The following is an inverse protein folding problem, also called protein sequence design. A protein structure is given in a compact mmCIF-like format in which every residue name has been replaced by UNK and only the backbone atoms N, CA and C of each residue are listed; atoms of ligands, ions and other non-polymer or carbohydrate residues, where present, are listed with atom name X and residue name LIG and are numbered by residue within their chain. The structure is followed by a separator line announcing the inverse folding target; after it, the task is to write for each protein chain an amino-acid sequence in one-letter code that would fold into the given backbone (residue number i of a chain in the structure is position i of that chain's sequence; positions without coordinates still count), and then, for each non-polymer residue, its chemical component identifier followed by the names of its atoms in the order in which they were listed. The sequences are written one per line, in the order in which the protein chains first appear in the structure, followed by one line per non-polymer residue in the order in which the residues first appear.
data_IF_802416892259
#
_entry.id   IF_802416892259
#
_cell.length_a   1.000
_cell.length_b   1.000
_cell.length_c   1.000
_cell.angle_alpha   90.00
_cell.angle_beta   90.00
_cell.angle_gamma   90.00
#
_symmetry.space_group_name_H-M   'P 1'
#
loop_
_entity.id
_entity.type
_entity.pdbx_description
1 polymer ?
#
# COMPACT_ATOMS: atom_id res chain seq x y z
N UNK A 1 6.25 -8.37 -3.11
CA UNK A 1 4.92 -9.31 -3.03
C UNK A 1 5.74 -10.86 -2.80
N UNK A 2 6.69 -10.85 -2.87
CA UNK A 2 7.53 -12.14 -2.44
C UNK A 2 7.35 -12.89 -1.36
N UNK A 3 7.84 -12.03 -0.14
CA UNK A 3 7.88 -12.50 1.21
C UNK A 3 6.63 -12.57 2.10
N UNK A 4 6.04 -11.95 0.99
CA UNK A 4 4.15 -12.08 1.68
C UNK A 4 3.59 -13.66 1.39
N UNK A 5 3.86 -14.05 0.05
CA UNK A 5 3.51 -15.13 -0.45
C UNK A 5 4.68 -16.42 0.15
N UNK A 6 5.59 -16.02 0.49
CA UNK A 6 6.49 -17.13 1.64
C UNK A 6 5.47 -16.85 2.93
N UNK A 7 5.35 -16.20 3.52
CA UNK A 7 4.94 -16.21 5.20
C UNK A 7 3.72 -16.80 4.63
N UNK A 8 2.55 -17.00 4.11
CA UNK A 8 1.09 -17.21 4.09
C UNK A 8 0.97 -17.74 2.69
N UNK A 9 0.41 -19.10 2.56
CA UNK A 9 0.35 -20.15 1.83
C UNK A 9 -1.05 -19.25 0.67
N UNK A 10 -2.29 -18.89 1.77
CA UNK A 10 -3.32 -18.76 1.18
C UNK A 10 -3.04 -17.31 0.60
N UNK A 11 -2.02 -16.53 0.97
CA UNK A 11 -2.04 -15.07 0.32
C UNK A 11 -1.37 -15.35 -1.19
N UNK A 12 -0.49 -16.65 -1.19
CA UNK A 12 0.61 -16.58 -2.21
C UNK A 12 -0.38 -17.47 -3.34
N UNK A 13 -1.70 -18.51 -2.81
CA UNK A 13 -2.47 -19.35 -3.72
C UNK A 13 -3.81 -17.89 -4.61
N UNK A 14 -4.22 -16.58 -3.72
CA UNK A 14 -4.63 -15.47 -3.78
C UNK A 14 -3.78 -14.93 -4.92
N UNK A 15 -2.34 -14.45 -4.82
CA UNK A 15 -1.46 -13.77 -6.07
C UNK A 15 -1.23 -14.56 -7.25
N UNK A 16 -1.09 -16.09 -7.40
CA UNK A 16 -0.94 -17.30 -8.21
C UNK A 16 -2.15 -16.76 -9.18
N UNK A 17 -3.70 -17.34 -9.32
CA UNK A 17 -4.65 -16.61 -9.57
C UNK A 17 -4.64 -15.09 -10.28
N UNK A 18 -4.04 -14.07 -9.48
CA UNK A 18 -4.20 -12.53 -10.46
C UNK A 18 -3.30 -12.93 -12.09
N UNK A 19 -3.86 -11.88 -12.77
CA UNK A 19 -2.97 -11.75 -14.15
C UNK A 19 -1.61 -10.74 -13.75
N UNK A 20 -0.86 -10.62 -15.13
CA UNK A 20 0.15 -9.88 -14.64
C UNK A 20 -0.04 -8.49 -14.58
N UNK A 21 -1.05 -7.90 -15.17
CA UNK A 21 -1.52 -6.52 -14.99
C UNK A 21 -1.99 -6.10 -13.68
N UNK A 22 -2.94 -6.69 -13.07
CA UNK A 22 -3.06 -7.07 -11.97
C UNK A 22 -2.45 -7.13 -11.03
N UNK A 23 -0.72 -8.28 -10.57
CA UNK A 23 -0.14 -7.74 -10.10
C UNK A 23 0.45 -6.74 -10.21
N UNK A 24 1.45 -6.39 -11.63
CA UNK A 24 1.87 -4.89 -11.43
C UNK A 24 1.67 -4.11 -10.86
N UNK A 25 -0.05 -4.16 -11.21
CA UNK A 25 -1.18 -2.75 -10.86
C UNK A 25 -0.98 -2.85 -8.84
N UNK A 26 -1.26 -4.20 -8.19
CA UNK A 26 -1.02 -4.02 -6.79
C UNK A 26 0.41 -3.98 -6.31
N UNK A 27 1.10 -4.16 -6.94
CA UNK A 27 2.74 -3.91 -6.61
C UNK A 27 2.80 -2.42 -6.69
N UNK A 28 2.83 -1.81 -7.90
CA UNK A 28 3.01 -0.22 -8.24
C UNK A 28 1.83 0.83 -6.84
N UNK A 29 0.77 0.14 -6.79
CA UNK A 29 0.18 0.74 -6.11
C UNK A 29 0.06 0.65 -4.36
N UNK A 30 1.11 -0.68 -4.40
CA UNK A 30 1.93 -0.14 -2.91
C UNK A 30 2.95 0.74 -2.53
N UNK A 31 3.89 0.95 -4.14
CA UNK A 31 5.03 1.55 -3.86
C UNK A 31 4.35 2.92 -3.78
N UNK A 32 3.21 3.46 -5.04
CA UNK A 32 2.46 4.76 -4.35
C UNK A 32 2.01 5.33 -3.18
N UNK A 33 1.26 4.15 -2.26
CA UNK A 33 0.83 4.47 -1.24
C UNK A 33 2.27 4.82 -0.10
N UNK A 34 2.91 3.91 -0.18
CA UNK A 34 3.87 4.35 0.84
C UNK A 34 5.01 5.63 0.35
N UNK A 35 4.90 5.45 -0.56
CA UNK A 35 5.98 7.22 -1.23
C UNK A 35 4.82 8.04 -0.67
N UNK A 36 3.37 8.16 -1.20
CA UNK A 36 2.52 9.34 -0.63
C UNK A 36 2.72 9.61 1.03
N UNK A 37 2.71 8.23 1.70
CA UNK A 37 2.56 8.12 2.96
C UNK A 37 4.05 8.86 3.40
N UNK A 38 4.95 8.50 3.18
CA UNK A 38 6.48 8.93 3.58
C UNK A 38 6.31 10.62 3.48
N UNK A 39 5.88 10.98 2.38
CA UNK A 39 5.83 12.09 1.27
C UNK A 39 4.87 13.42 2.27
N UNK A 40 3.85 12.85 3.36
CA UNK A 40 3.00 13.45 4.30
C UNK A 40 2.91 12.85 5.35
N UNK A 41 4.04 12.41 5.86
CA UNK A 41 4.22 11.49 7.64
C UNK A 41 3.87 13.06 8.41
N UNK A 42 4.04 14.02 8.40
CA UNK A 42 3.64 15.02 9.38
C UNK A 42 2.04 15.59 9.02
N UNK A 43 1.50 14.98 8.34
CA UNK A 43 -0.43 15.50 8.33
C UNK A 43 -0.79 13.90 8.32
N UNK A 44 -0.93 13.15 9.42
CA UNK A 44 -1.36 12.02 9.86
C UNK A 44 -2.92 11.92 8.91
N UNK A 45 -4.13 12.70 9.09
CA UNK A 45 -5.08 12.74 8.64
C UNK A 45 -5.14 12.98 7.04
N UNK A 46 -3.85 13.29 6.37
CA UNK A 46 -3.48 13.13 4.50
C UNK A 46 -3.38 10.82 4.26
N UNK A 47 -2.30 10.64 5.19
CA UNK A 47 -1.61 9.73 5.32
C UNK A 47 -2.92 8.81 5.68
N UNK A 48 -3.82 8.74 6.68
CA UNK A 48 -4.92 8.11 6.61
C UNK A 48 -5.82 7.95 5.47
N UNK A 49 -6.11 9.64 4.81
CA UNK A 49 -7.07 9.65 3.08
C UNK A 49 -6.39 8.61 2.72
N UNK A 50 -5.28 8.91 2.46
CA UNK A 50 -4.63 7.71 1.08
C UNK A 50 -4.39 6.65 1.38
N UNK A 51 -4.47 6.24 2.83
CA UNK A 51 -4.47 4.57 2.65
C UNK A 51 -5.89 3.99 2.80
N UNK A 52 -6.96 4.33 3.37
CA UNK A 52 -7.91 4.24 3.17
C UNK A 52 -8.63 4.38 1.63
N UNK A 53 -8.11 5.06 1.05
CA UNK A 53 -8.38 5.20 -0.95
C UNK A 53 -8.10 3.59 -1.46
N UNK A 54 -6.30 3.45 -0.74
CA UNK A 54 -6.19 2.41 -1.60
C UNK A 54 -6.81 0.87 -1.08
N UNK A 55 -6.79 0.86 0.35
CA UNK A 55 -8.18 -0.31 1.14
C UNK A 55 -9.36 -0.44 -0.09
N UNK A 56 -10.00 0.84 0.04
CA UNK A 56 -11.34 0.81 -1.27
C UNK A 56 -11.03 -0.17 -2.54
N UNK A 57 -9.87 0.67 -2.50
CA UNK A 57 -9.70 0.14 -4.22
C UNK A 57 -9.55 -1.50 -4.33
N UNK A 58 -9.17 -1.92 -3.11
CA UNK A 58 -8.43 -3.73 -3.15
C UNK A 58 -9.73 -4.66 -2.72
N UNK A 59 -11.04 -3.98 -2.55
CA UNK A 59 -12.44 -4.53 -2.76
C UNK A 59 -12.76 -5.10 -3.86
N UNK A 60 -12.03 -4.80 -5.12
CA UNK A 60 -12.22 -5.13 -6.67
C UNK A 60 -11.95 -6.73 -6.46
N UNK A 61 -10.91 -6.81 -5.85
CA UNK A 61 -10.14 -8.53 -5.83
C UNK A 61 -10.92 -9.51 -4.88
N UNK A 62 -12.07 -9.06 -4.40
CA UNK A 62 -12.99 -10.02 -3.67
C UNK A 62 -13.04 -11.59 -4.50
N UNK A 63 -13.93 -11.17 -5.30
CA UNK A 63 -14.34 -11.99 -6.27
C UNK A 63 -13.24 -13.37 -6.46
N UNK A 64 -11.78 -12.93 -6.31
CA UNK A 64 -10.40 -13.56 -6.80
C UNK A 64 -10.29 -14.33 -5.87
N UNK A 65 -10.79 -13.93 -4.02
CA UNK A 65 -10.49 -14.66 -2.83
C UNK A 65 -9.23 -14.03 -2.02
N UNK A 66 -9.27 -12.49 -2.43
CA UNK A 66 -8.76 -11.29 -1.44
C UNK A 66 -9.50 -11.12 -0.20
N UNK A 67 -9.16 -11.61 0.98
CA UNK A 67 -8.75 -11.31 2.53
C UNK A 67 -8.65 -10.15 2.98
N UNK A 68 -9.55 -9.69 3.91
CA UNK A 68 -8.48 -7.86 4.35
C UNK A 68 -7.65 -8.68 5.55
N UNK A 69 -7.47 -10.01 5.96
CA UNK A 69 -6.19 -9.87 6.60
C UNK A 69 -5.06 -10.52 5.82
N UNK A 70 -4.97 -10.20 4.88
CA UNK A 70 -3.55 -9.86 3.54
C UNK A 70 -3.26 -9.25 3.94
N UNK A 71 -4.03 -7.79 4.42
CA UNK A 71 -2.93 -6.47 4.55
C UNK A 71 -2.31 -6.69 5.85
N UNK A 72 -2.60 -7.57 6.57
CA UNK A 72 -1.35 -7.44 8.07
C UNK A 72 -0.30 -8.52 7.16
N UNK A 73 -0.63 -9.53 6.26
CA UNK A 73 0.84 -10.36 6.22
C UNK A 73 1.82 -9.16 5.05
N UNK A 74 0.77 -8.14 4.21
CA UNK A 74 1.89 -6.92 3.52
C UNK A 74 2.17 -6.06 4.50
N UNK A 75 1.71 -6.04 5.46
CA UNK A 75 2.73 -4.76 6.56
C UNK A 75 3.83 -5.59 6.87
N UNK A 76 3.58 -6.76 7.24
CA UNK A 76 4.69 -7.47 7.91
C UNK A 76 5.95 -7.65 6.99
N UNK A 77 5.78 -7.71 5.63
CA UNK A 77 6.85 -7.83 4.57
C UNK A 77 7.46 -7.17 4.39
N UNK A 78 6.64 -5.62 4.29
CA UNK A 78 6.69 -4.28 4.09
C UNK A 78 7.78 -3.77 5.35
N UNK A 79 7.85 -4.29 6.87
CA UNK A 79 7.88 -3.85 7.58
C UNK A 79 9.77 -4.37 7.34
N UNK A 80 9.66 -6.12 7.16
CA UNK A 80 10.73 -6.46 7.20
C UNK A 80 11.75 -6.24 5.78
N UNK A 81 10.85 -5.87 4.70
CA UNK A 81 12.06 -5.13 3.45
C UNK A 81 12.27 -3.85 3.67
N UNK A 82 11.46 -3.24 4.79
CA UNK A 82 12.48 -1.70 4.93
C UNK A 82 13.15 -2.05 6.07
N UNK A 83 13.32 -2.50 6.89
CA UNK A 83 14.36 -2.98 8.14
C UNK A 83 15.84 -3.33 7.56
N UNK A 84 15.60 -4.77 6.37
CA UNK A 84 16.62 -5.19 6.04
C UNK A 84 17.33 -4.01 5.23
N UNK A 85 16.69 -3.20 4.05
CA UNK A 85 17.25 -2.36 3.43
C UNK A 85 17.69 -1.31 4.53
N UNK A 86 17.57 -0.81 5.29
CA UNK A 86 17.78 -0.20 6.04
C UNK A 86 19.19 -0.37 7.04
N UNK A 87 19.16 -1.61 7.03
CA UNK A 87 20.28 -2.47 8.05
C UNK A 87 21.55 -1.89 7.67
N UNK A 88 21.61 -1.54 6.58
CA UNK A 88 23.27 -1.12 5.23
C UNK A 88 23.77 0.56 6.14
N UNK A 89 22.61 1.24 6.73
CA UNK A 89 22.43 2.75 7.15
C UNK A 89 22.58 2.82 9.11
N UNK A 90 21.33 2.71 9.22
CA UNK A 90 20.80 2.44 10.36
C UNK A 90 20.94 0.47 11.51
N UNK A 91 21.39 0.60 12.84
CA UNK A 91 21.02 -0.89 13.66
C UNK A 91 20.33 -0.82 13.87
N UNK A 92 19.65 -2.18 13.46
CA UNK A 92 18.13 -2.98 13.40
C UNK A 92 16.80 -2.44 14.00
N UNK A 93 17.77 -2.51 15.79
CA UNK A 93 17.34 -2.28 16.86
C UNK A 93 16.33 -0.84 17.00
N UNK A 94 16.84 0.36 15.89
CA UNK A 94 15.93 1.59 16.40
C UNK A 94 15.31 1.88 15.01
N UNK A 95 15.77 1.05 14.18
CA UNK A 95 14.63 1.66 12.39
C UNK A 95 13.06 0.62 12.76
N UNK A 96 13.60 -0.25 13.24
CA UNK A 96 12.46 -1.66 13.49
C UNK A 96 11.29 -0.75 14.24
N UNK A 97 11.53 -0.45 15.00
CA UNK A 97 10.12 0.09 16.11
C UNK A 97 9.47 1.27 15.20
N UNK A 98 10.50 2.30 14.76
CA UNK A 98 9.92 3.41 13.97
C UNK A 98 8.89 3.03 12.48
N UNK A 99 9.69 1.98 11.73
CA UNK A 99 8.62 1.19 10.55
C UNK A 99 8.04 0.66 11.72
N UNK A 100 7.77 -0.32 12.17
CA UNK A 100 6.62 -1.21 12.76
C UNK A 100 5.07 -0.04 12.85
N UNK A 101 5.66 1.11 13.84
CA UNK A 101 4.96 1.84 14.47
C UNK A 101 4.16 2.63 12.90
N UNK A 102 4.70 2.82 11.73
CA UNK A 102 4.42 3.81 10.88
C UNK A 102 3.19 2.60 10.17
N UNK A 103 4.21 1.62 9.78
CA UNK A 103 3.25 0.71 8.74
C UNK A 103 2.30 -0.11 8.84
N UNK A 104 2.17 0.00 10.66
CA UNK A 104 1.28 -0.85 11.24
C UNK A 104 0.14 0.11 10.92
N UNK A 105 0.13 1.74 11.53
CA UNK A 105 -0.65 2.79 11.72
C UNK A 105 -1.43 2.81 9.81
N UNK A 106 -0.61 3.30 8.78
CA UNK A 106 -1.30 2.77 7.22
C UNK A 106 -2.01 1.96 6.82
N UNK A 107 -1.31 0.68 7.16
CA UNK A 107 -2.37 -0.32 6.94
C UNK A 107 -3.44 -0.78 8.03
N UNK A 108 -3.70 -0.36 9.23
CA UNK A 108 -4.74 0.00 9.60
C UNK A 108 -5.94 0.83 9.16
N UNK A 109 -5.89 2.16 8.72
CA UNK A 109 -6.38 2.61 7.80
C UNK A 109 -6.41 2.13 6.01
N UNK A 110 -5.92 1.30 5.95
CA UNK A 110 -6.26 0.29 4.40
C UNK A 110 -7.38 -0.33 4.90
N UNK A 111 -6.99 -1.52 6.23
CA UNK A 111 -8.16 -1.98 6.55
C UNK A 111 -9.76 -1.43 6.49
N UNK A 112 -9.43 -0.66 7.33
CA UNK A 112 -10.76 0.70 7.70
C UNK A 112 -11.28 1.02 6.32
N UNK A 113 -10.28 1.50 5.55
CA UNK A 113 -11.04 2.16 3.78
C UNK A 113 -12.01 0.58 3.29
N UNK A 114 -11.42 -0.35 3.71
CA UNK A 114 -11.28 -2.25 2.86
C UNK A 114 -13.25 -1.96 3.43
N UNK A 115 -13.24 -2.18 4.39
CA UNK A 115 -14.42 -2.63 4.71
C UNK A 115 -15.82 -1.35 5.23
N UNK A 116 -15.09 0.25 4.94
CA UNK A 116 -15.62 1.40 4.34
C UNK A 116 -16.15 1.17 3.13
N UNK A 117 -15.69 0.70 2.03
CA UNK A 117 -16.23 0.44 1.01
C UNK A 117 -17.19 -0.93 0.46
N UNK A 118 -16.64 -2.09 1.65
CA UNK A 118 -17.37 -2.90 1.55
C UNK A 118 -19.09 -2.55 2.27
N UNK A 119 -18.98 -1.77 3.30
CA UNK A 119 -20.09 -1.18 3.63
C UNK A 119 -20.96 -0.25 2.45
N UNK A 120 -20.65 0.61 2.15
CA UNK A 120 -20.82 1.15 1.24
C UNK A 120 -21.59 0.70 -0.01
N UNK A 121 -20.84 -0.57 -0.36
CA UNK A 121 -21.92 -1.62 -1.56
C UNK A 121 -22.83 -2.16 -1.30
N UNK A 122 -22.93 -2.39 0.06
CA UNK A 122 -23.99 -3.59 0.62
C UNK A 122 -25.51 -2.38 0.71
N UNK A 123 -25.04 -0.71 0.58
CA UNK A 123 -25.75 0.17 0.67
C UNK A 123 -26.53 0.31 -0.66
N UNK A 124 -25.49 0.42 -1.71
CA UNK A 124 -25.84 0.84 -2.94
C UNK A 124 -26.76 -0.59 -3.33
N UNK A 125 -26.71 -1.67 -3.08
CA UNK A 125 -26.60 -2.76 -3.70
C UNK A 125 -28.36 -3.34 -3.40
N UNK A 126 -28.50 -2.21 -1.71
CA UNK A 126 -30.09 -2.22 -1.71
C UNK A 126 -31.28 -1.04 -2.27
N UNK A 127 -31.09 -0.42 -3.07
CA UNK A 127 -31.08 0.80 -3.73
C UNK A 127 -31.98 0.30 -4.77
N UNK A 128 -31.71 -0.82 -5.28
CA UNK A 128 -32.27 -1.35 -6.52
C UNK A 128 -34.16 -2.02 -6.47
N UNK A 129 -34.84 -1.33 -5.85
CA UNK A 129 -36.25 -1.35 -5.97
C UNK A 129 -36.63 -0.18 -6.26
N UNK A 130 -36.68 0.39 -7.53
CA UNK A 130 -37.73 1.18 -8.19
C UNK A 130 -36.78 2.34 -9.21
N UNK A 131 -37.33 1.61 -10.91
CA UNK A 131 -35.99 2.02 -11.65
C UNK A 131 -35.73 3.38 -12.61
N UNK A 132 -34.81 3.25 -13.35
CA UNK A 132 -35.06 4.09 -14.57
C UNK A 132 -33.69 3.58 -15.09
N UNK A 133 -33.78 3.24 -16.37
CA UNK A 133 -32.80 3.32 -16.92
C UNK A 133 -31.83 4.58 -17.67
N UNK A 134 -30.26 4.36 -17.03
CA UNK A 134 -29.34 4.89 -17.63
C UNK A 134 -28.08 4.11 -18.06
N UNK A 135 -27.95 4.11 -19.56
CA UNK A 135 -26.63 3.51 -20.26
C UNK A 135 -25.69 4.17 -19.82
N UNK A 136 -24.79 3.90 -19.04
CA UNK A 136 -23.50 4.08 -19.51
C UNK A 136 -22.71 3.40 -19.94
N UNK A 137 -22.44 4.77 -21.26
CA UNK A 137 -21.29 4.36 -22.26
C UNK A 137 -20.14 4.70 -21.93
N UNK A 138 -19.70 3.52 -21.93
CA UNK A 138 -17.70 3.09 -21.70
C UNK A 138 -16.97 3.97 -22.71
N UNK A 139 -16.36 4.92 -22.77
CA UNK A 139 -16.00 5.44 -23.16
C UNK A 139 -14.55 5.39 -22.95
N UNK A 140 -13.64 4.53 -23.96
CA UNK A 140 -12.24 4.05 -24.31
C UNK A 140 -11.45 5.34 -23.84
N UNK A 141 -10.20 5.26 -22.85
CA UNK A 141 -9.50 5.96 -23.38
C UNK A 141 -8.15 5.45 -23.94
N UNK A 142 -7.97 5.37 -25.13
CA UNK A 142 -6.18 4.77 -25.37
C UNK A 142 -5.25 6.27 -25.28
N UNK A 143 -4.16 5.39 -25.00
CA UNK A 143 -2.95 6.33 -24.48
C UNK A 143 -1.86 5.46 -25.06
N UNK A 144 -1.19 5.61 -26.32
CA UNK A 144 0.21 4.44 -26.55
C UNK A 144 1.09 5.29 -25.75
N UNK A 145 2.33 5.10 -25.11
CA UNK A 145 3.38 5.61 -24.79
C UNK A 145 4.48 3.96 -24.62
N UNK A 146 5.12 4.22 -25.80
CA UNK A 146 6.80 3.25 -25.75
C UNK A 146 7.96 4.02 -25.01
N UNK A 147 8.30 3.20 -24.01
CA UNK A 147 9.44 3.32 -22.97
C UNK A 147 10.25 2.37 -23.16
N UNK A 148 11.87 2.01 -23.27
CA UNK A 148 12.46 1.09 -24.02
C UNK A 148 12.83 0.45 -22.36
N UNK A 149 13.14 -1.06 -22.65
CA UNK A 149 13.61 -1.59 -22.00
C UNK A 149 15.24 -1.33 -20.93
N UNK A 150 14.94 -1.14 -19.57
CA UNK A 150 15.82 -0.43 -18.63
C UNK A 150 16.07 -1.19 -17.27
N UNK A 151 16.40 -2.19 -16.78
CA UNK A 151 16.48 -3.48 -16.14
C UNK A 151 16.19 -2.97 -14.85
N UNK A 152 15.51 -3.09 -13.44
CA UNK A 152 14.49 -2.88 -13.03
C UNK A 152 15.46 -3.07 -11.61
N UNK A 153 16.60 -3.62 -11.43
CA UNK A 153 17.26 -4.05 -10.38
C UNK A 153 17.57 -2.50 -9.52
N UNK A 154 18.08 -1.78 -10.23
CA UNK A 154 19.18 -1.13 -9.28
C UNK A 154 18.27 0.32 -9.19
N UNK A 155 16.77 0.54 -9.66
CA UNK A 155 16.59 1.78 -9.28
C UNK A 155 15.83 1.52 -8.34
N UNK A 156 15.40 0.48 -7.63
CA UNK A 156 14.53 0.06 -6.49
C UNK A 156 15.39 -0.12 -5.02
N UNK A 157 16.86 -0.09 -5.35
CA UNK A 157 18.01 0.09 -4.09
C UNK A 157 17.88 1.48 -4.06
N UNK A 158 18.41 2.31 -4.81
CA UNK A 158 18.42 3.76 -4.44
C UNK A 158 16.81 4.72 -3.62
N UNK A 159 15.88 4.14 -4.40
CA UNK A 159 14.31 4.54 -3.95
C UNK A 159 13.98 4.49 -2.73
N UNK A 160 14.36 3.05 -2.60
CA UNK A 160 13.99 2.49 -1.35
C UNK A 160 14.41 3.31 -0.15
N UNK A 161 16.24 3.04 -0.45
CA UNK A 161 16.81 4.18 0.67
C UNK A 161 16.64 5.56 0.98
N UNK A 162 16.13 5.92 0.33
CA UNK A 162 15.66 7.59 -0.06
C UNK A 162 14.30 7.64 1.21
N UNK A 163 13.03 6.47 0.88
CA UNK A 163 11.84 6.73 1.83
C UNK A 163 12.76 5.85 3.02
N UNK A 164 13.12 5.31 3.30
CA UNK A 164 13.98 4.34 4.38
C UNK A 164 14.51 5.35 5.21
N UNK A 165 15.62 6.04 4.75
CA UNK A 165 16.07 7.34 5.64
C UNK A 165 15.24 8.25 5.85
N UNK A 166 14.04 8.79 4.78
CA UNK A 166 12.96 10.17 5.36
C UNK A 166 12.35 9.73 6.33
N UNK A 167 11.65 7.89 6.59
CA UNK A 167 10.88 7.73 7.34
C UNK A 167 11.75 7.64 9.12
N UNK A 168 13.03 7.40 8.97
CA UNK A 168 13.90 7.11 10.02
C UNK A 168 14.27 8.78 10.91
N UNK A 169 14.61 9.47 9.36
CA UNK A 169 15.14 11.62 9.67
C UNK A 169 13.58 12.04 10.49
N UNK A 170 12.50 11.68 10.71
CA UNK A 170 10.95 12.32 10.58
C UNK A 170 10.94 11.26 11.86
N UNK A 171 11.25 10.25 12.28
CA UNK A 171 10.53 9.51 13.95
C UNK A 171 11.79 9.52 14.52
N UNK A 172 12.96 9.76 14.52
CA UNK A 172 13.84 9.68 15.46
C UNK A 172 13.63 10.89 16.13
N UNK A 173 13.69 10.21 17.81
CA UNK A 173 13.49 10.77 18.96
C UNK A 173 14.37 12.43 18.99
N UNK A 174 16.08 12.12 18.56
CA UNK A 174 17.13 12.96 18.34
C UNK A 174 16.79 14.50 17.52
N UNK A 175 15.60 14.15 16.57
CA UNK A 175 15.20 15.18 16.23
C UNK A 175 13.63 16.38 16.51
N UNK A 176 13.13 15.71 17.60
CA UNK A 176 12.24 16.62 18.12
C UNK A 176 12.70 16.90 18.81
N UNK A 177 13.73 16.76 19.83
CA UNK A 177 14.55 17.62 20.63
C UNK A 177 15.27 19.26 20.56
N UNK A 178 15.82 19.06 19.10
CA UNK A 178 16.02 20.28 18.01
C UNK A 178 14.87 20.86 17.92
N UNK A 179 13.98 20.74 17.98
CA UNK A 179 12.42 21.61 17.67
C UNK A 179 12.18 22.29 18.74
N UNK A 180 12.81 22.36 19.81
CA UNK A 180 12.28 23.42 20.81
C UNK A 180 13.77 24.13 21.55
N UNK A 181 14.65 24.69 21.08
CA UNK A 181 15.55 26.07 21.25
C UNK A 181 15.64 27.17 20.03
#
# INVERSE_FOLDING_TARGET
MKRACEKRFEFGLFYLKLDSEQKDSIEENIKILLKKAVANIDFIDEVQRLAEEFGAKHVQYRTQGFKPDFFAICADATITECAFLDNAVHPAHQTLNAFSTFITMVFSSVRDGFYAEMRRMRRTSNSFSIGSNSSFQRKKFSEDLTAADLSPRYVYYYECIYASSLIVLFLSPSFIVWRHT
#
